data_IF_274951744338
#
_entry.id   IF_274951744338
#
_cell.length_a   1.000
_cell.length_b   1.000
_cell.length_c   1.000
_cell.angle_alpha   90.00
_cell.angle_beta   90.00
_cell.angle_gamma   90.00
#
_symmetry.space_group_name_H-M   'P 1'
#
loop_
_entity.id
_entity.type
_entity.pdbx_description
1 polymer ?
#
# COMPACT_ATOMS: atom_id res chain seq x y z
N UNK A 1 -37.00 -32.41 32.78
CA UNK A 1 -37.45 -30.42 32.92
C UNK A 1 -35.66 -29.97 32.54
N UNK A 2 -35.51 -29.96 31.25
CA UNK A 2 -34.29 -29.34 31.13
C UNK A 2 -34.00 -27.88 31.17
N UNK A 3 -33.21 -27.79 32.60
CA UNK A 3 -33.24 -26.45 33.46
C UNK A 3 -32.85 -25.42 31.74
N UNK A 4 -34.09 -24.35 31.96
CA UNK A 4 -34.33 -23.01 31.66
C UNK A 4 -32.90 -22.22 31.86
N UNK A 5 -32.48 -22.26 32.64
CA UNK A 5 -31.03 -21.70 33.22
C UNK A 5 -30.02 -22.07 31.96
N UNK A 6 -29.77 -23.24 32.23
CA UNK A 6 -29.41 -23.92 31.04
C UNK A 6 -29.09 -23.17 29.24
N UNK A 7 -30.40 -22.94 29.02
CA UNK A 7 -30.45 -22.33 27.81
C UNK A 7 -30.24 -20.71 27.52
N UNK A 8 -30.54 -20.25 28.84
CA UNK A 8 -29.81 -18.93 28.76
C UNK A 8 -28.09 -18.56 28.55
N UNK A 9 -28.12 -19.40 29.54
CA UNK A 9 -26.03 -19.60 29.66
C UNK A 9 -25.57 -19.95 28.02
N UNK A 10 -26.28 -20.83 27.86
CA UNK A 10 -25.65 -21.16 25.94
C UNK A 10 -25.61 -20.44 25.03
N UNK A 11 -27.11 -18.87 25.40
CA UNK A 11 -27.31 -18.02 24.59
C UNK A 11 -26.67 -17.06 24.41
N UNK A 12 -26.36 -16.92 26.10
CA UNK A 12 -25.20 -15.81 26.60
C UNK A 12 -23.79 -16.60 25.88
N UNK A 13 -23.05 -17.74 25.70
CA UNK A 13 -22.08 -17.85 25.21
C UNK A 13 -22.19 -17.77 23.53
N UNK A 14 -23.18 -18.21 23.47
CA UNK A 14 -23.51 -17.59 21.65
C UNK A 14 -23.48 -16.10 20.92
N UNK A 15 -24.24 -15.34 22.13
CA UNK A 15 -24.30 -14.05 22.14
C UNK A 15 -22.55 -13.05 22.55
N UNK A 16 -21.55 -13.97 23.32
CA UNK A 16 -20.52 -13.30 23.44
C UNK A 16 -19.51 -14.11 22.79
N UNK A 17 -19.39 -14.91 22.00
CA UNK A 17 -18.66 -15.31 20.89
C UNK A 17 -19.16 -14.73 19.52
N UNK A 18 -19.81 -13.44 19.58
CA UNK A 18 -20.02 -12.32 19.11
C UNK A 18 -19.18 -11.37 19.15
N UNK A 19 -18.10 -11.82 19.84
CA UNK A 19 -16.92 -10.79 20.95
C UNK A 19 -15.80 -10.39 19.92
N UNK A 20 -15.99 -8.82 20.28
CA UNK A 20 -14.66 -8.09 19.34
C UNK A 20 -14.22 -8.04 18.17
N UNK A 21 -15.59 -7.88 16.83
CA UNK A 21 -15.29 -7.45 16.22
C UNK A 21 -14.27 -5.89 16.35
N UNK A 22 -12.98 -6.26 16.42
CA UNK A 22 -12.22 -5.02 16.36
C UNK A 22 -12.64 -4.37 14.80
N UNK A 23 -13.47 -3.18 14.88
CA UNK A 23 -14.03 -2.33 14.24
C UNK A 23 -12.03 -1.97 13.11
N UNK A 24 -12.39 -2.64 11.91
CA UNK A 24 -10.96 -2.18 10.92
C UNK A 24 -11.18 -0.87 10.98
N UNK A 25 -10.47 -0.27 10.96
CA UNK A 25 -10.45 1.36 10.83
C UNK A 25 -10.35 1.09 9.04
N UNK A 26 -11.58 1.70 8.94
CA UNK A 26 -12.04 1.49 7.75
C UNK A 26 -11.32 3.24 6.97
N UNK A 27 -10.58 3.81 7.04
CA UNK A 27 -10.28 5.38 6.80
C UNK A 27 -9.06 5.53 4.98
N UNK A 28 -9.23 4.41 4.47
CA UNK A 28 -8.39 3.96 3.64
C UNK A 28 -8.32 2.54 2.99
N UNK A 29 -8.99 1.41 3.47
CA UNK A 29 -9.55 0.49 2.88
C UNK A 29 -10.99 -0.32 2.42
N UNK A 30 -10.63 -0.23 1.06
CA UNK A 30 -11.88 -0.87 0.29
C UNK A 30 -11.76 -2.14 1.07
N UNK A 31 -13.08 -2.68 1.29
CA UNK A 31 -13.60 -3.42 2.45
C UNK A 31 -12.73 -4.93 2.31
N UNK A 32 -12.15 -5.47 2.91
CA UNK A 32 -11.32 -6.51 2.62
C UNK A 32 -11.51 -8.09 3.89
N UNK A 33 -12.45 -8.47 3.88
CA UNK A 33 -12.04 -10.11 4.87
C UNK A 33 -11.03 -10.57 4.49
N UNK A 34 -10.09 -10.70 4.83
CA UNK A 34 -8.56 -11.61 4.54
C UNK A 34 -8.35 -12.49 3.42
N UNK A 35 -9.75 -13.15 3.49
CA UNK A 35 -9.68 -14.44 2.37
C UNK A 35 -9.81 -13.51 0.58
N UNK A 36 -11.07 -12.58 0.65
CA UNK A 36 -11.11 -11.97 -1.03
C UNK A 36 -10.14 -11.32 -0.91
N UNK A 37 -9.79 -10.55 -0.14
CA UNK A 37 -8.68 -9.69 -0.94
C UNK A 37 -7.23 -10.70 -1.43
N UNK A 38 -6.95 -11.71 -0.84
CA UNK A 38 -6.03 -12.82 -1.58
C UNK A 38 -6.33 -12.98 -2.82
N UNK A 39 -7.46 -13.77 -3.22
CA UNK A 39 -8.03 -14.14 -4.36
C UNK A 39 -7.86 -13.15 -5.58
N UNK A 40 -7.99 -11.63 -5.14
CA UNK A 40 -8.08 -10.08 -5.83
C UNK A 40 -6.82 -10.02 -6.21
N UNK A 41 -5.99 -9.93 -5.09
CA UNK A 41 -4.48 -9.77 -5.12
C UNK A 41 -4.11 -11.21 -6.22
N UNK A 42 -4.38 -12.09 -6.48
CA UNK A 42 -3.68 -12.74 -7.59
C UNK A 42 -3.98 -12.93 -8.76
N UNK A 43 -5.28 -12.32 -8.85
CA UNK A 43 -6.30 -11.78 -9.97
C UNK A 43 -5.47 -10.55 -10.77
N UNK A 44 -5.48 -9.29 -10.33
CA UNK A 44 -4.89 -8.26 -10.70
C UNK A 44 -3.23 -8.64 -10.99
N UNK A 45 -2.67 -9.46 -10.13
CA UNK A 45 -1.12 -9.59 -10.18
C UNK A 45 -0.61 -10.15 -11.76
N UNK A 46 -1.71 -10.61 -12.17
CA UNK A 46 -1.73 -11.33 -13.44
C UNK A 46 -1.85 -10.03 -14.68
N UNK A 47 -2.09 -9.19 -14.60
CA UNK A 47 -2.72 -7.73 -15.07
C UNK A 47 -1.47 -6.60 -14.61
N UNK A 48 -0.39 -7.12 -14.20
CA UNK A 48 0.61 -6.22 -13.80
C UNK A 48 1.05 -5.69 -15.68
N UNK A 49 1.87 -4.87 -15.15
CA UNK A 49 2.88 -4.16 -16.60
C UNK A 49 3.70 -3.67 -16.49
N UNK A 50 4.65 -3.05 -17.10
CA UNK A 50 6.31 -2.63 -16.92
C UNK A 50 6.04 -1.29 -16.25
N UNK A 51 6.28 -0.78 -15.31
CA UNK A 51 6.31 0.62 -14.86
C UNK A 51 6.84 1.39 -15.88
N UNK A 52 8.15 1.13 -16.71
CA UNK A 52 8.52 2.34 -17.62
C UNK A 52 7.62 2.33 -18.67
N UNK A 53 6.56 1.26 -19.17
CA UNK A 53 5.32 1.79 -20.34
C UNK A 53 4.49 3.35 -19.78
N UNK A 54 4.88 3.49 -18.08
CA UNK A 54 3.80 4.54 -17.92
C UNK A 54 4.80 5.46 -16.88
N UNK A 55 6.26 5.73 -17.82
CA UNK A 55 7.33 6.71 -17.29
C UNK A 55 7.96 6.50 -15.65
N UNK A 56 7.70 5.24 -14.89
CA UNK A 56 8.12 5.06 -13.93
C UNK A 56 9.14 4.36 -14.17
N UNK A 57 10.06 4.80 -13.07
CA UNK A 57 11.57 4.88 -13.91
C UNK A 57 11.68 3.20 -12.73
N UNK A 58 12.73 2.32 -13.70
CA UNK A 58 12.79 0.93 -13.06
C UNK A 58 14.47 1.18 -12.39
N UNK A 59 14.88 2.10 -12.46
CA UNK A 59 16.63 2.32 -12.15
C UNK A 59 16.82 3.26 -11.37
N UNK A 60 15.66 3.43 -10.39
CA UNK A 60 15.63 4.77 -9.28
C UNK A 60 14.67 4.12 -8.17
N UNK A 61 14.98 5.14 -6.86
CA UNK A 61 14.11 4.73 -6.18
C UNK A 61 13.58 6.16 -5.53
N UNK A 62 12.18 5.78 -5.63
CA UNK A 62 11.29 7.53 -5.00
C UNK A 62 11.00 7.08 -3.64
N UNK A 63 11.43 8.40 -3.15
CA UNK A 63 11.15 8.80 -2.23
C UNK A 63 9.86 9.88 -1.44
N UNK A 64 9.05 9.18 -0.53
CA UNK A 64 8.31 9.98 -0.19
C UNK A 64 8.50 11.38 0.47
N UNK A 65 8.54 12.55 -0.04
CA UNK A 65 8.66 13.99 0.61
C UNK A 65 8.00 14.22 1.67
N UNK A 66 6.70 13.43 2.51
CA UNK A 66 5.68 13.79 3.15
C UNK A 66 5.19 15.27 3.07
N UNK A 67 5.00 15.38 1.67
CA UNK A 67 3.92 16.80 1.58
C UNK A 67 2.50 16.01 1.01
N UNK A 68 1.95 16.44 1.51
CA UNK A 68 0.48 15.90 0.90
C UNK A 68 -0.75 17.23 0.88
N UNK A 69 -1.13 17.09 -0.64
CA UNK A 69 -1.99 18.41 -0.90
C UNK A 69 -3.52 17.41 -0.09
N UNK A 70 -4.29 18.22 0.84
CA UNK A 70 -5.89 17.75 0.80
C UNK A 70 -6.75 18.82 0.28
N UNK A 71 -7.47 18.13 -1.27
CA UNK A 71 -8.60 18.99 -2.00
C UNK A 71 -9.69 19.92 -1.00
N UNK A 72 -10.33 18.90 0.22
CA UNK A 72 -11.56 19.25 0.97
C UNK A 72 -11.11 20.85 1.88
N UNK A 73 -9.53 21.09 2.18
CA UNK A 73 -9.50 21.71 3.06
C UNK A 73 -8.77 22.82 1.82
N UNK A 74 -8.32 22.29 0.72
CA UNK A 74 -7.65 23.53 -0.25
C UNK A 74 -6.35 23.77 0.50
N UNK A 75 -5.38 22.75 1.37
CA UNK A 75 -4.16 22.72 2.07
C UNK A 75 -3.39 21.96 1.96
N UNK A 76 -1.82 22.19 2.07
CA UNK A 76 -0.62 21.80 1.91
C UNK A 76 -0.37 21.30 2.96
N UNK A 77 -0.55 19.90 3.65
CA UNK A 77 0.19 19.87 4.87
C UNK A 77 1.52 18.79 4.85
N UNK A 78 2.64 19.32 5.59
CA UNK A 78 3.92 18.58 5.75
C UNK A 78 3.60 17.56 7.22
N UNK A 79 4.06 16.44 6.50
CA UNK A 79 3.53 15.27 7.25
C UNK A 79 5.04 15.02 7.49
N UNK A 80 5.29 15.41 9.00
CA UNK A 80 7.45 15.03 9.06
C UNK A 80 7.91 13.49 9.09
N UNK A 81 9.30 14.20 8.18
CA UNK A 81 9.70 12.53 8.07
C UNK A 81 9.32 11.24 7.40
N UNK A 82 8.31 11.03 6.38
CA UNK A 82 8.31 9.53 5.70
C UNK A 82 9.63 9.08 5.21
N UNK A 83 10.39 8.43 6.14
CA UNK A 83 11.18 7.26 5.27
C UNK A 83 10.77 6.10 4.89
N UNK A 84 9.69 6.62 3.87
CA UNK A 84 9.25 5.56 3.01
C UNK A 84 9.69 5.68 1.74
N UNK A 85 10.79 4.53 1.32
CA UNK A 85 10.80 4.51 -0.43
C UNK A 85 9.95 3.61 -1.03
N UNK A 86 9.81 3.61 -2.08
CA UNK A 86 9.41 2.80 -3.38
C UNK A 86 10.20 2.63 -4.53
N UNK A 87 10.74 1.16 -4.78
CA UNK A 87 11.26 0.69 -6.07
C UNK A 87 10.31 0.09 -6.81
N UNK A 88 10.75 0.42 -7.88
CA UNK A 88 9.60 -0.74 -9.05
C UNK A 88 10.69 -1.21 -9.84
N UNK A 89 10.34 -2.49 -10.59
CA UNK A 89 10.69 -3.70 -11.39
C UNK A 89 10.33 -3.72 -12.80
N UNK A 90 11.03 -3.96 -13.49
CA UNK A 90 10.46 -3.98 -14.98
C UNK A 90 9.08 -5.35 -15.20
N UNK A 91 9.00 -6.41 -14.32
CA UNK A 91 8.42 -6.98 -13.94
C UNK A 91 6.71 -6.47 -13.61
N UNK A 92 6.79 -5.38 -13.26
CA UNK A 92 5.88 -4.83 -12.69
C UNK A 92 5.22 -4.50 -11.41
N UNK A 93 7.00 -5.20 -10.76
CA UNK A 93 6.34 -5.79 -9.15
C UNK A 93 6.72 -3.62 -8.33
N UNK A 94 6.26 -3.75 -7.47
CA UNK A 94 6.72 -2.58 -6.93
C UNK A 94 6.93 -2.86 -4.90
N UNK A 95 7.77 -2.44 -4.19
CA UNK A 95 7.78 -2.51 -2.58
C UNK A 95 8.39 -1.00 -2.41
N UNK A 96 7.32 -1.34 -0.90
CA UNK A 96 7.72 -0.29 0.07
C UNK A 96 8.32 -0.34 1.24
N UNK A 97 9.37 0.00 1.10
CA UNK A 97 10.33 0.12 2.52
C UNK A 97 10.09 1.32 3.38
N UNK A 98 9.88 1.11 4.66
CA UNK A 98 9.41 1.49 5.81
C UNK A 98 11.19 1.54 6.88
N UNK A 99 12.23 2.22 6.55
CA UNK A 99 13.03 3.06 7.67
C UNK A 99 12.35 3.18 8.80
N UNK A 100 12.96 2.15 10.03
CA UNK A 100 12.29 2.78 11.10
C UNK A 100 13.84 2.93 11.89
N UNK A 101 13.23 4.14 13.33
CA UNK A 101 14.58 4.49 13.44
C UNK A 101 14.18 6.01 13.89
N UNK A 102 14.98 7.01 14.36
CA UNK A 102 15.44 8.15 14.52
C UNK A 102 16.12 8.77 13.14
N UNK A 103 17.26 7.89 12.89
CA UNK A 103 17.93 8.34 11.59
C UNK A 103 18.86 7.39 11.00
N UNK A 104 17.70 6.52 10.44
CA UNK A 104 17.74 5.17 9.81
C UNK A 104 19.15 5.24 8.59
N UNK A 105 20.26 4.81 8.67
CA UNK A 105 21.10 4.69 8.03
C UNK A 105 20.71 3.67 7.03
N UNK A 106 20.33 4.42 5.28
CA UNK A 106 20.32 4.22 4.02
C UNK A 106 21.57 3.40 3.39
N UNK A 107 21.66 2.11 3.44
CA UNK A 107 22.86 1.10 2.74
C UNK A 107 22.26 0.28 1.57
N UNK A 108 23.00 -0.56 0.66
CA UNK A 108 22.50 -1.32 -0.17
C UNK A 108 21.63 -2.24 0.37
N UNK A 109 21.49 -2.85 1.48
CA UNK A 109 20.44 -4.28 2.28
C UNK A 109 19.11 -2.93 2.00
N UNK A 110 19.31 -1.59 2.36
CA UNK A 110 18.08 -1.33 2.66
C UNK A 110 16.93 -1.13 1.56
N UNK A 111 17.20 -1.70 0.48
CA UNK A 111 16.13 -1.62 -0.82
C UNK A 111 16.43 -3.60 -1.44
N UNK A 112 16.15 -4.05 -0.48
CA UNK A 112 16.12 -5.63 -0.37
C UNK A 112 14.49 -6.24 -0.33
N UNK A 113 13.70 -6.40 -1.59
CA UNK A 113 12.51 -6.72 -1.20
C UNK A 113 11.54 -7.46 -0.40
N UNK A 114 13.07 -8.77 0.10
CA UNK A 114 12.56 -9.23 1.40
C UNK A 114 11.93 -8.58 2.78
N UNK A 115 12.83 -7.34 2.48
CA UNK A 115 12.38 -6.27 3.75
C UNK A 115 11.25 -5.17 3.38
N UNK A 116 10.59 -5.44 2.40
CA UNK A 116 9.18 -4.36 1.59
C UNK A 116 8.09 -4.58 1.86
N UNK A 117 7.09 -3.92 1.72
CA UNK A 117 5.60 -4.34 1.29
C UNK A 117 5.86 -4.64 0.11
N UNK A 118 4.73 -5.18 0.10
CA UNK A 118 4.52 -5.71 -1.74
C UNK A 118 3.36 -4.62 -2.53
N UNK A 119 3.24 -3.94 -3.90
CA UNK A 119 2.06 -4.12 -4.58
C UNK A 119 2.80 -4.51 -6.17
N UNK A 120 2.60 -3.90 -6.96
CA UNK A 120 2.30 -3.57 -8.83
C UNK A 120 1.76 -2.93 -9.23
N UNK A 121 2.03 -2.36 -10.52
CA UNK A 121 1.70 -1.18 -11.33
C UNK A 121 0.17 -2.45 -12.80
N UNK A 122 -0.83 -1.63 -12.44
CA UNK A 122 -1.57 -2.29 -13.52
C UNK A 122 -2.05 -1.05 -14.69
N UNK A 123 -2.10 -1.06 -15.67
CA UNK A 123 -3.47 -0.38 -16.47
C UNK A 123 -4.71 -0.76 -16.62
N UNK A 124 -5.69 0.32 -15.95
CA UNK A 124 -7.14 0.26 -16.23
C UNK A 124 -7.54 1.06 -15.94
N UNK A 125 -7.96 1.50 -17.61
CA UNK A 125 -8.40 3.08 -17.80
C UNK A 125 -7.85 3.95 -17.09
N UNK A 126 -7.14 4.12 -16.09
CA UNK A 126 -6.42 4.80 -15.03
C UNK A 126 -5.00 4.38 -14.96
N UNK A 127 -3.56 5.29 -14.68
CA UNK A 127 -2.60 4.23 -14.19
C UNK A 127 -3.02 4.56 -12.55
N UNK A 128 -2.19 3.17 -12.18
CA UNK A 128 -2.98 2.76 -11.11
C UNK A 128 -1.44 2.04 -10.29
N UNK A 129 -1.54 2.19 -9.00
CA UNK A 129 -0.69 1.18 -8.00
C UNK A 129 -1.54 0.96 -7.63
N UNK A 130 -1.56 -0.65 -7.18
CA UNK A 130 -2.27 -1.58 -6.47
C UNK A 130 -0.88 -1.98 -5.12
N UNK A 131 -1.21 -1.92 -4.07
CA UNK A 131 -0.31 -2.64 -2.82
C UNK A 131 -1.29 -3.32 -2.20
N UNK A 132 -0.38 -4.43 -1.45
CA UNK A 132 -1.11 -5.41 -0.25
C UNK A 132 -0.41 -4.94 0.95
N UNK A 133 -1.29 -4.42 1.74
CA UNK A 133 -0.70 -4.13 3.39
C UNK A 133 -1.12 -5.17 3.92
N UNK A 134 -0.41 -5.85 4.85
CA UNK A 134 -0.33 -7.10 5.67
C UNK A 134 -1.30 -6.26 7.16
N UNK A 135 -0.95 -4.95 7.66
CA UNK A 135 -1.77 -4.15 8.19
C UNK A 135 -3.41 -3.95 8.58
N UNK A 136 -4.01 -3.85 9.40
CA UNK A 136 -5.83 -3.81 9.47
C UNK A 136 -6.32 -4.86 8.57
N UNK A 137 -6.07 -6.15 8.73
CA UNK A 137 -6.20 -7.56 8.64
C UNK A 137 -6.03 -7.65 7.08
N UNK A 138 -5.32 -7.24 6.25
CA UNK A 138 -4.95 -7.45 4.87
C UNK A 138 -5.78 -6.33 3.34
N UNK A 139 -5.23 -5.32 3.91
CA UNK A 139 -5.96 -5.01 2.73
C UNK A 139 -5.42 -4.49 1.55
N UNK A 140 -6.33 -4.42 0.71
CA UNK A 140 -5.97 -4.50 -0.90
C UNK A 140 -6.20 -3.02 -1.26
N UNK A 141 -5.32 -1.87 -1.22
CA UNK A 141 -5.17 -0.73 -1.99
C UNK A 141 -5.43 -0.47 -3.35
N UNK A 142 -5.86 -0.14 -3.61
CA UNK A 142 -5.95 1.01 -5.67
C UNK A 142 -5.90 2.37 -5.25
N UNK A 143 -4.60 2.78 -5.78
CA UNK A 143 -4.05 3.95 -6.17
C UNK A 143 -3.78 4.46 -7.02
N UNK A 144 -4.59 5.75 -7.63
CA UNK A 144 -3.97 6.35 -8.97
C UNK A 144 -2.70 7.11 -9.20
N UNK A 145 -2.13 6.97 -10.13
CA UNK A 145 -0.82 7.94 -10.12
C UNK A 145 -0.80 8.92 -11.56
N UNK A 146 -0.01 9.66 -11.56
CA UNK A 146 0.55 10.47 -12.90
C UNK A 146 1.88 10.73 -11.92
N UNK A 147 2.78 10.68 -13.33
CA UNK A 147 4.39 11.16 -13.29
C UNK A 147 4.83 12.35 -13.63
N UNK A 148 5.30 13.40 -13.61
CA UNK A 148 5.73 14.79 -13.62
C UNK A 148 7.06 14.80 -13.34
N UNK A 149 7.77 15.16 -14.33
CA UNK A 149 9.79 15.73 -14.02
C UNK A 149 9.65 14.91 -12.80
N UNK A 150 9.98 13.90 -12.87
CA UNK A 150 10.82 12.56 -12.30
C UNK A 150 10.31 12.52 -10.64
N UNK A 151 9.01 13.36 -10.46
CA UNK A 151 7.89 13.12 -9.15
C UNK A 151 6.58 12.33 -9.82
N UNK A 152 6.77 11.29 -9.22
CA UNK A 152 5.48 10.10 -8.87
C UNK A 152 4.43 10.65 -7.97
N UNK A 153 3.31 11.07 -8.69
CA UNK A 153 2.09 11.80 -7.33
C UNK A 153 1.22 11.06 -7.73
N UNK A 154 0.93 10.51 -6.02
CA UNK A 154 -0.15 8.93 -6.11
C UNK A 154 -1.30 9.91 -5.72
N UNK A 155 -2.02 9.88 -6.27
CA UNK A 155 -3.65 10.39 -5.43
C UNK A 155 -4.43 9.31 -4.87
N UNK A 156 -4.61 9.77 -3.51
CA UNK A 156 -5.42 9.21 -2.82
C UNK A 156 -6.80 9.61 -2.56
N UNK A 157 -8.61 8.15 -2.48
CA UNK A 157 -9.02 8.71 -1.98
C UNK A 157 -10.01 7.79 -1.98
N UNK A 158 -11.24 7.23 -1.35
CA UNK A 158 -12.60 6.87 -1.04
C UNK A 158 -13.11 6.73 -2.31
N UNK A 159 -12.96 5.65 -2.45
CA UNK A 159 -14.44 4.74 -3.63
C UNK A 159 -13.93 5.34 -5.29
N UNK A 160 -12.98 5.57 -5.75
CA UNK A 160 -12.61 5.27 -7.05
C UNK A 160 -12.54 6.24 -7.96
N UNK A 161 -13.32 7.43 -7.65
CA UNK A 161 -13.55 8.49 -9.00
C UNK A 161 -13.27 10.14 -8.02
N UNK A 162 -12.79 10.21 -7.10
CA UNK A 162 -12.72 11.40 -6.24
C UNK A 162 -11.86 11.15 -5.07
N UNK A 163 -10.27 11.37 -5.54
CA UNK A 163 -9.34 12.01 -4.84
C UNK A 163 -9.40 12.76 -4.37
N UNK A 164 -8.67 12.92 -2.58
CA UNK A 164 -8.79 13.44 -1.44
C UNK A 164 -7.75 14.02 -1.16
N UNK A 165 -6.54 13.38 -1.56
CA UNK A 165 -4.93 13.81 -1.04
C UNK A 165 -4.05 13.38 -2.26
N UNK A 166 -3.69 14.37 -2.65
CA UNK A 166 -2.04 14.26 -2.89
C UNK A 166 -0.99 13.92 -2.47
N UNK A 167 0.19 12.24 -2.64
CA UNK A 167 1.55 12.64 -2.62
C UNK A 167 2.32 12.58 -3.38
N UNK A 168 3.18 13.01 -2.94
CA UNK A 168 4.59 13.34 -3.71
C UNK A 168 6.01 12.54 -3.37
N UNK A 169 5.92 11.44 -4.32
CA UNK A 169 7.55 11.00 -4.74
C UNK A 169 8.45 11.31 -5.31
N UNK A 170 9.47 11.53 -4.99
CA UNK A 170 10.34 12.24 -5.61
C UNK A 170 11.62 10.86 -6.13
N UNK A 171 12.11 11.05 -7.54
CA UNK A 171 13.07 10.21 -7.57
C UNK A 171 14.31 10.11 -6.97
N UNK A 172 14.83 9.29 -6.01
CA UNK A 172 16.28 9.81 -5.31
C UNK A 172 17.23 8.64 -6.05
N UNK A 173 18.01 9.42 -6.55
CA UNK A 173 19.36 8.60 -7.47
C UNK A 173 20.23 8.08 -6.27
N UNK A 174 20.33 6.77 -6.50
CA UNK A 174 21.01 5.82 -5.30
C UNK A 174 22.40 4.96 -6.31
N UNK A 175 23.32 4.76 -5.42
CA UNK A 175 24.29 3.70 -6.06
C UNK A 175 23.96 2.35 -7.04
N UNK A 176 23.94 1.85 -7.91
CA UNK A 176 23.60 1.16 -8.57
C UNK A 176 23.57 -0.25 -8.30
N UNK A 177 24.00 -0.77 -7.11
CA UNK A 177 24.82 -1.96 -6.61
C UNK A 177 23.72 -2.21 -5.39
N UNK A 178 22.79 -1.26 -5.40
CA UNK A 178 21.53 -0.79 -4.49
C UNK A 178 20.18 -1.60 -4.81
N UNK A 179 20.55 -0.96 -6.53
CA UNK A 179 19.40 -2.06 -7.32
C UNK A 179 19.71 -3.52 -7.87
N UNK A 180 21.02 -4.24 -7.35
CA UNK A 180 21.03 -5.11 -7.63
C UNK A 180 20.49 -6.39 -7.48
N UNK A 181 19.20 -5.99 -6.10
CA UNK A 181 18.68 -7.26 -6.07
C UNK A 181 17.20 -7.70 -7.00
N UNK A 182 16.91 -8.91 -7.10
CA UNK A 182 16.15 -9.19 -8.08
C UNK A 182 14.84 -9.20 -7.80
N UNK A 183 13.56 -9.14 -8.33
CA UNK A 183 12.20 -9.24 -8.02
C UNK A 183 12.26 -11.02 -7.11
N UNK A 184 11.19 -11.26 -6.06
CA UNK A 184 11.29 -12.32 -5.78
C UNK A 184 10.09 -12.87 -6.06
N UNK A 185 9.25 -12.11 -7.46
CA UNK A 185 7.43 -12.72 -7.22
C UNK A 185 7.72 -12.74 -9.38
N UNK A 186 7.03 -13.71 -9.78
CA UNK A 186 7.53 -14.34 -11.00
C UNK A 186 6.18 -14.63 -11.36
#
# INVERSE_FOLDING_TARGET
MVNKFCLVVFSMFCLSSCGFFNICDHTGSIGGTGLRSKQLYKKYLKKRINPNDKEIRTDAVYQDLGYYYDEIEDTLVFKKNSKTYYRFYDSGNMYIYRLTGNDPIINKASFNPVNGDIGFVIDHKKNVIMNYTTMNCGSFVKTSFEVSNDTLIMKYGSGGEDWRVLGYYKVLEVPKEWLAYPDDIH
#
